data_IF_063999795204
#
_entry.id   IF_063999795204
#
_cell.length_a   1.000
_cell.length_b   1.000
_cell.length_c   1.000
_cell.angle_alpha   90.00
_cell.angle_beta   90.00
_cell.angle_gamma   90.00
#
_symmetry.space_group_name_H-M   'P 1'
#
loop_
_entity.id
_entity.type
_entity.pdbx_description
1 polymer ?
#
# COMPACT_ATOMS: atom_id res chain seq x y z
N UNK A 1 -13.08 16.76 -13.65
CA UNK A 1 -13.13 17.00 -12.09
C UNK A 1 -12.32 17.48 -11.61
N UNK A 2 -11.78 18.17 -11.18
CA UNK A 2 -10.58 18.25 -10.41
C UNK A 2 -10.75 18.48 -8.69
N UNK A 3 -10.32 16.86 -8.26
CA UNK A 3 -10.56 16.37 -7.16
C UNK A 3 -9.73 17.13 -6.66
N UNK A 4 -10.05 18.72 -5.60
CA UNK A 4 -8.57 19.30 -4.55
C UNK A 4 -8.27 18.91 -3.85
N UNK A 5 -7.22 17.80 -3.64
CA UNK A 5 -6.94 17.18 -2.16
C UNK A 5 -6.45 18.01 -1.28
N UNK A 6 -7.43 18.16 -0.77
CA UNK A 6 -7.39 19.26 0.66
C UNK A 6 -6.59 18.93 2.06
N UNK A 7 -5.04 19.20 1.61
CA UNK A 7 -3.97 18.28 2.33
C UNK A 7 -4.20 19.19 3.88
N UNK A 8 -4.92 18.32 5.18
CA UNK A 8 -5.68 19.26 6.27
C UNK A 8 -4.15 19.14 6.94
N UNK A 9 -3.25 19.95 6.94
CA UNK A 9 -2.60 20.73 8.17
C UNK A 9 -3.11 20.65 9.41
N UNK A 10 -3.16 19.97 10.21
CA UNK A 10 -3.37 20.15 11.53
C UNK A 10 -2.30 20.54 12.38
N UNK A 11 -2.28 21.41 12.36
CA UNK A 11 -0.88 22.17 13.30
C UNK A 11 -1.68 21.71 14.74
N UNK A 12 -1.12 20.47 15.60
CA UNK A 12 -1.52 20.09 16.72
C UNK A 12 -0.56 20.96 17.64
N UNK A 13 -0.41 21.80 18.02
CA UNK A 13 0.30 22.56 19.32
C UNK A 13 0.87 21.67 20.58
N UNK A 14 1.03 20.33 20.11
CA UNK A 14 1.40 19.25 21.30
C UNK A 14 2.81 20.02 21.83
N UNK A 15 2.64 20.12 23.05
CA UNK A 15 4.34 20.35 24.02
C UNK A 15 5.11 18.70 24.00
N UNK A 16 5.84 18.56 22.85
CA UNK A 16 6.68 17.17 22.11
C UNK A 16 7.89 17.64 22.98
N UNK A 17 7.74 16.43 24.09
CA UNK A 17 9.19 16.21 24.93
C UNK A 17 10.52 15.69 24.26
N UNK A 18 11.45 16.17 24.23
CA UNK A 18 12.91 15.39 22.85
C UNK A 18 12.43 13.92 23.04
N UNK A 19 11.59 13.51 23.71
CA UNK A 19 11.73 11.59 24.17
C UNK A 19 10.75 11.13 23.86
N UNK A 20 10.05 11.65 22.96
CA UNK A 20 8.39 10.48 22.77
C UNK A 20 8.98 9.20 22.18
N UNK A 21 7.99 8.97 22.65
CA UNK A 21 7.70 7.42 22.35
C UNK A 21 7.03 7.05 21.47
N UNK A 22 5.91 7.98 21.15
CA UNK A 22 4.76 7.88 19.90
C UNK A 22 5.38 8.75 18.49
N UNK A 23 5.06 8.02 17.59
CA UNK A 23 5.08 8.79 16.52
C UNK A 23 4.27 8.50 15.40
N UNK A 24 3.71 9.80 14.73
CA UNK A 24 2.55 9.36 13.75
C UNK A 24 3.38 9.83 12.02
N UNK A 25 3.22 8.38 11.03
CA UNK A 25 3.76 9.27 10.04
C UNK A 25 2.91 8.44 8.80
N UNK A 26 3.01 9.96 7.82
CA UNK A 26 2.09 9.75 6.64
C UNK A 26 3.13 9.85 5.56
N UNK A 27 2.79 8.67 4.64
CA UNK A 27 3.69 8.29 3.10
C UNK A 27 2.56 8.09 2.41
N UNK A 28 3.67 8.64 1.29
CA UNK A 28 3.08 8.57 0.12
C UNK A 28 3.87 7.87 -1.03
N UNK A 29 3.41 7.54 -2.19
CA UNK A 29 4.17 7.17 -3.17
C UNK A 29 3.95 6.00 -4.19
N UNK A 30 4.79 5.54 -4.76
CA UNK A 30 4.13 4.27 -5.94
C UNK A 30 4.54 2.91 -5.36
N UNK A 31 3.48 2.38 -6.25
CA UNK A 31 3.83 0.33 -5.95
C UNK A 31 3.73 -0.01 -7.09
N UNK A 32 4.54 -1.10 -7.42
CA UNK A 32 5.15 -1.69 -8.27
C UNK A 32 5.02 -3.03 -8.51
N UNK A 33 3.35 -3.33 -8.88
CA UNK A 33 2.76 -5.00 -8.76
C UNK A 33 3.03 -5.74 -10.22
N UNK A 34 4.16 -6.44 -10.22
CA UNK A 34 4.52 -7.42 -11.06
C UNK A 34 3.42 -8.69 -11.44
N UNK A 35 2.13 -8.19 -11.82
CA UNK A 35 1.39 -9.64 -12.53
C UNK A 35 1.68 -9.44 -13.74
N UNK A 36 1.88 -11.11 -13.64
CA UNK A 36 1.48 -11.32 -15.40
C UNK A 36 0.86 -11.26 -15.97
N UNK A 37 1.19 -10.89 -17.48
CA UNK A 37 -0.31 -10.45 -18.44
C UNK A 37 -1.37 -11.83 -18.16
N UNK A 38 -2.97 -11.34 -18.19
CA UNK A 38 -3.77 -11.63 -17.83
C UNK A 38 -3.90 -13.08 -19.11
N UNK A 39 -3.27 -12.64 -20.55
CA UNK A 39 -3.31 -12.84 -21.68
C UNK A 39 -3.36 -14.75 -21.41
N UNK A 40 -3.13 -15.28 -20.64
CA UNK A 40 -2.62 -16.64 -20.18
C UNK A 40 -3.84 -17.01 -19.76
N UNK A 41 -4.71 -16.55 -19.19
CA UNK A 41 -6.35 -17.22 -18.63
C UNK A 41 -7.38 -16.75 -19.64
N UNK A 42 -7.14 -15.73 -20.10
CA UNK A 42 -8.45 -15.30 -21.27
C UNK A 42 -7.94 -16.11 -22.80
N UNK A 43 -7.51 -17.68 -22.89
CA UNK A 43 -7.20 -18.64 -23.58
C UNK A 43 -6.48 -17.82 -24.61
N UNK A 44 -5.54 -17.13 -24.48
CA UNK A 44 -4.61 -16.21 -25.83
C UNK A 44 -4.93 -14.91 -26.30
N UNK A 45 -6.26 -14.60 -26.07
CA UNK A 45 -6.79 -13.11 -26.29
C UNK A 45 -5.65 -12.26 -26.51
N UNK A 46 -4.90 -11.41 -27.19
CA UNK A 46 -3.81 -10.50 -27.08
C UNK A 46 -4.19 -9.16 -26.70
N UNK A 47 -5.63 -8.99 -26.53
CA UNK A 47 -5.58 -7.16 -25.51
C UNK A 47 -6.17 -7.42 -24.29
N UNK A 48 -5.00 -7.87 -23.48
CA UNK A 48 -5.62 -7.63 -21.71
C UNK A 48 -3.85 -6.32 -21.59
N UNK A 49 -4.23 -5.58 -20.51
CA UNK A 49 -3.40 -4.61 -20.02
C UNK A 49 -3.94 -4.84 -18.84
N UNK A 50 -2.86 -4.37 -18.03
CA UNK A 50 -2.42 -4.48 -16.39
C UNK A 50 -1.93 -3.21 -15.78
N UNK A 51 -2.64 -2.49 -14.99
CA UNK A 51 -1.84 -1.07 -14.20
C UNK A 51 -0.87 -1.46 -13.39
N UNK A 52 0.60 -2.04 -13.72
CA UNK A 52 1.96 -2.34 -13.08
C UNK A 52 1.93 -0.89 -12.06
N UNK A 53 1.30 0.31 -11.84
CA UNK A 53 1.97 1.06 -11.24
C UNK A 53 0.94 1.33 -10.89
N UNK A 54 0.81 1.78 -9.50
CA UNK A 54 -0.57 2.22 -8.66
C UNK A 54 0.07 3.46 -7.72
N UNK A 55 -0.59 4.46 -6.98
CA UNK A 55 -0.43 5.41 -6.03
C UNK A 55 -0.68 4.75 -4.77
N UNK A 56 0.18 4.74 -3.76
CA UNK A 56 0.32 4.17 -2.71
C UNK A 56 0.09 5.57 -1.45
N UNK A 57 -0.92 5.36 -0.47
CA UNK A 57 -0.94 6.17 0.95
C UNK A 57 -0.80 5.47 1.80
N UNK A 58 0.19 5.35 2.91
CA UNK A 58 0.39 4.83 4.22
C UNK A 58 0.67 5.64 5.31
N UNK A 59 -0.54 5.37 6.45
CA UNK A 59 -0.30 6.05 7.91
C UNK A 59 -0.15 4.97 8.89
N UNK A 60 1.07 5.52 9.47
CA UNK A 60 1.69 4.63 10.35
C UNK A 60 1.75 5.20 11.60
N UNK A 61 1.39 4.62 13.00
CA UNK A 61 1.74 4.53 14.28
C UNK A 61 3.16 3.77 14.73
N UNK A 62 3.52 4.32 15.18
CA UNK A 62 4.80 3.49 15.82
C UNK A 62 5.12 3.91 17.33
N UNK A 63 5.07 3.16 18.33
CA UNK A 63 5.67 3.03 19.41
C UNK A 63 7.10 2.78 19.45
N UNK A 64 7.85 3.52 20.07
CA UNK A 64 9.26 3.21 20.05
C UNK A 64 9.77 3.02 21.43
N UNK A 65 9.57 1.43 21.44
CA UNK A 65 10.13 0.60 22.86
C UNK A 65 11.89 1.45 23.89
N UNK A 66 12.46 1.12 23.69
CA UNK A 66 13.90 1.19 24.18
C UNK A 66 15.06 1.02 23.00
N UNK A 67 16.00 2.42 23.01
CA UNK A 67 17.05 2.47 21.85
C UNK A 67 16.74 2.50 20.39
N UNK A 68 16.57 1.64 19.84
CA UNK A 68 16.35 1.13 18.52
C UNK A 68 15.18 0.50 18.06
N UNK A 69 14.49 -0.23 18.65
CA UNK A 69 13.16 -1.14 18.81
C UNK A 69 11.98 -0.45 18.59
N UNK A 70 11.23 -0.50 17.49
CA UNK A 70 10.08 -0.24 17.53
C UNK A 70 9.01 -1.02 17.07
N UNK A 71 7.87 -0.79 17.49
CA UNK A 71 6.71 -1.62 16.77
C UNK A 71 5.77 -0.82 16.42
N UNK A 72 5.07 -1.31 15.23
CA UNK A 72 4.17 -0.35 14.22
C UNK A 72 2.89 -1.06 14.00
N UNK A 73 1.74 -0.02 13.99
CA UNK A 73 0.93 -0.28 13.23
C UNK A 73 0.47 0.54 11.90
N UNK A 74 0.39 0.17 10.60
CA UNK A 74 0.35 0.89 9.07
C UNK A 74 -0.99 0.44 8.62
N UNK A 75 -1.84 1.10 8.09
CA UNK A 75 -2.62 0.61 7.43
C UNK A 75 -2.17 1.64 5.88
N UNK A 76 -2.53 0.79 4.60
CA UNK A 76 -1.94 1.12 3.38
C UNK A 76 -3.05 1.36 2.67
N UNK A 77 -3.89 2.09 1.29
CA UNK A 77 -4.58 1.96 0.34
C UNK A 77 -3.66 1.53 -1.45
N UNK A 78 -4.34 0.28 -1.89
CA UNK A 78 -3.85 0.40 -3.20
C UNK A 78 -4.77 0.18 -3.80
N UNK A 79 -4.70 0.90 -4.86
CA UNK A 79 -5.72 0.14 -5.98
C UNK A 79 -5.08 0.35 -7.53
N UNK A 80 -5.46 -0.60 -8.23
CA UNK A 80 -4.77 -1.00 -9.68
C UNK A 80 -5.72 -1.34 -10.54
N UNK A 81 -5.55 -1.48 -11.39
CA UNK A 81 -6.63 -1.91 -12.47
C UNK A 81 -6.16 -3.25 -13.38
N UNK A 82 -6.74 -3.68 -13.89
CA UNK A 82 -6.62 -4.86 -15.35
C UNK A 82 -7.72 -4.13 -16.43
N UNK A 83 -7.53 -4.96 -17.41
CA UNK A 83 -8.30 -4.22 -18.36
C UNK A 83 -8.25 -5.80 -19.34
N UNK A 84 -9.46 -5.97 -20.38
CA UNK A 84 -9.88 -6.81 -21.16
C UNK A 84 -10.35 -6.00 -22.81
N UNK A 85 -10.33 -6.30 -23.44
CA UNK A 85 -11.16 -6.33 -24.68
C UNK A 85 -10.94 -6.97 -25.93
N UNK A 86 -11.73 -7.69 -26.06
CA UNK A 86 -11.95 -8.53 -27.40
C UNK A 86 -13.40 -8.68 -28.05
N UNK A 87 -13.68 -8.31 -29.48
CA UNK A 87 -14.82 -7.98 -30.40
C UNK A 87 -15.81 -6.85 -29.41
N UNK A 88 -16.89 -7.57 -29.50
CA UNK A 88 -17.75 -6.69 -28.58
C UNK A 88 -17.81 -6.44 -27.20
N UNK A 89 -16.52 -6.77 -26.33
CA UNK A 89 -17.00 -7.21 -25.38
C UNK A 89 -15.52 -6.37 -24.69
N UNK A 90 -16.05 -5.16 -23.44
CA UNK A 90 -14.52 -5.31 -22.75
C UNK A 90 -15.24 -5.20 -21.30
N UNK A 91 -14.43 -5.61 -20.69
CA UNK A 91 -14.22 -6.17 -19.44
C UNK A 91 -12.82 -5.49 -18.62
N UNK A 92 -13.61 -4.18 -17.23
CA UNK A 92 -12.51 -3.85 -16.97
C UNK A 92 -12.41 -3.90 -14.89
N UNK A 93 -11.67 -4.62 -14.58
CA UNK A 93 -11.59 -4.80 -13.10
C UNK A 93 -10.83 -4.06 -12.12
N UNK A 94 -11.42 -3.40 -11.14
CA UNK A 94 -10.62 -2.35 -10.42
C UNK A 94 -10.09 -3.30 -9.34
N UNK A 95 -9.35 -3.18 -8.82
CA UNK A 95 -8.55 -4.15 -7.26
C UNK A 95 -8.09 -3.51 -6.55
N UNK A 96 -9.20 -3.17 -5.31
CA UNK A 96 -8.56 -1.83 -4.02
C UNK A 96 -8.30 -3.26 -3.08
N UNK A 97 -7.26 -2.89 -2.32
CA UNK A 97 -6.70 -3.35 -1.31
C UNK A 97 -6.09 -2.43 -0.05
N UNK A 98 -7.00 -2.91 1.09
CA UNK A 98 -6.22 -2.19 2.42
C UNK A 98 -5.46 -3.02 3.61
N UNK A 99 -4.10 -3.04 3.05
CA UNK A 99 -3.34 -4.11 4.45
C UNK A 99 -3.24 -3.47 5.65
N UNK A 100 -3.51 -3.91 6.63
CA UNK A 100 -3.32 -3.53 7.85
C UNK A 100 -2.24 -4.26 8.84
N UNK A 101 -1.42 -3.37 8.62
CA UNK A 101 -0.24 -4.35 9.39
C UNK A 101 0.20 -3.74 10.87
N UNK A 102 1.07 -4.97 11.45
CA UNK A 102 1.51 -5.20 12.79
C UNK A 102 2.58 -5.22 12.31
N UNK A 103 3.66 -4.51 12.94
CA UNK A 103 5.20 -4.74 12.68
C UNK A 103 6.21 -4.17 13.53
N UNK A 104 7.51 -4.87 13.08
CA UNK A 104 8.51 -3.83 14.24
C UNK A 104 9.51 -3.46 12.95
N UNK A 105 10.13 -2.70 13.66
CA UNK A 105 11.57 -2.30 12.98
C UNK A 105 12.61 -1.89 14.42
N UNK A 106 13.61 -2.16 13.23
CA UNK A 106 14.87 -2.34 13.99
C UNK A 106 15.30 -0.58 13.12
N UNK A 107 16.23 0.23 14.14
CA UNK A 107 16.69 1.46 13.65
C UNK A 107 18.43 0.98 13.78
N UNK A 108 19.19 1.05 12.56
CA UNK A 108 20.66 1.03 12.61
C UNK A 108 21.22 2.08 13.57
N UNK A 109 20.65 3.37 13.69
CA UNK A 109 21.49 4.28 14.64
C UNK A 109 20.11 4.97 15.58
N UNK A 110 20.94 5.56 16.59
CA UNK A 110 19.42 6.47 17.32
C UNK A 110 18.99 7.34 16.67
N UNK A 111 18.06 7.75 17.32
CA UNK A 111 17.23 9.03 16.19
C UNK A 111 17.80 10.12 15.80
N UNK A 112 18.79 10.96 16.72
CA UNK A 112 19.72 11.83 17.05
C UNK A 112 20.63 12.18 15.91
N UNK A 113 20.85 11.02 15.22
CA UNK A 113 21.92 11.35 13.85
C UNK A 113 21.06 11.97 12.79
N UNK A 114 21.97 12.91 12.08
CA UNK A 114 21.18 13.40 10.84
C UNK A 114 20.43 12.15 9.75
N UNK A 115 20.96 10.76 9.74
CA UNK A 115 20.67 9.98 8.77
C UNK A 115 20.47 8.66 9.72
N UNK A 116 19.22 8.02 9.25
CA UNK A 116 18.93 7.02 10.54
C UNK A 116 18.53 5.85 9.43
N UNK A 117 18.78 4.82 9.24
CA UNK A 117 18.62 3.67 8.35
C UNK A 117 18.48 2.55 9.22
N UNK A 118 16.86 2.09 9.01
CA UNK A 118 16.18 0.67 10.05
C UNK A 118 16.10 -0.51 8.72
N UNK A 119 15.49 -1.57 9.19
CA UNK A 119 14.95 -2.81 8.73
C UNK A 119 13.43 -2.70 9.34
N UNK A 120 12.53 -3.10 8.84
CA UNK A 120 10.90 -3.62 9.73
C UNK A 120 10.27 -5.02 8.61
N UNK A 121 9.81 -5.68 9.64
CA UNK A 121 8.86 -6.67 8.85
C UNK A 121 7.63 -6.86 9.93
N UNK A 122 6.51 -6.82 8.89
CA UNK A 122 5.49 -6.58 9.48
C UNK A 122 4.63 -8.22 8.49
N UNK A 123 3.18 -8.39 9.57
CA UNK A 123 2.48 -9.46 9.52
C UNK A 123 0.59 -8.37 8.86
N UNK A 124 0.26 -8.06 7.59
CA UNK A 124 -0.83 -7.55 7.38
C UNK A 124 -1.75 -8.80 7.41
N UNK A 125 -3.65 -8.10 7.71
CA UNK A 125 -4.88 -8.52 7.27
C UNK A 125 -4.76 -7.52 6.21
N UNK A 126 -5.42 -8.39 4.93
CA UNK A 126 -5.12 -7.39 3.39
C UNK A 126 -6.68 -7.67 3.45
N UNK A 127 -7.38 -6.22 3.37
CA UNK A 127 -9.08 -6.18 3.16
C UNK A 127 -9.29 -5.80 1.51
N UNK A 128 -9.59 -6.84 0.85
CA UNK A 128 -9.74 -6.67 -0.97
C UNK A 128 -10.44 -6.51 -1.48
N UNK A 129 -11.07 -5.68 -1.90
CA UNK A 129 -12.52 -5.39 -2.81
C UNK A 129 -12.19 -5.43 -4.35
N UNK A 130 -12.88 -6.22 -5.14
CA UNK A 130 -12.79 -6.43 -6.81
C UNK A 130 -13.82 -5.90 -7.30
N UNK A 131 -13.98 -5.09 -8.02
CA UNK A 131 -15.39 -4.71 -8.84
C UNK A 131 -14.80 -4.83 -10.41
N UNK A 132 -15.90 -5.89 -10.87
CA UNK A 132 -15.65 -5.86 -12.17
C UNK A 132 -16.58 -5.10 -12.90
N UNK A 133 -16.16 -4.14 -14.30
CA UNK A 133 -17.21 -3.76 -14.93
C UNK A 133 -17.12 -4.53 -16.30
N UNK A 134 -18.12 -4.84 -16.46
CA UNK A 134 -18.55 -5.20 -18.33
C UNK A 134 -19.22 -4.26 -18.96
N UNK A 135 -18.30 -4.11 -20.19
CA UNK A 135 -19.15 -3.30 -21.31
C UNK A 135 -19.20 -3.91 -22.33
N UNK A 136 -20.36 -4.60 -22.71
CA UNK A 136 -20.77 -4.76 -24.26
C UNK A 136 -22.38 -3.95 -24.55
N UNK A 137 -22.84 -4.82 -25.65
CA UNK A 137 -23.43 -4.09 -26.66
C UNK A 137 -25.00 -4.35 -25.96
N UNK A 138 -25.10 -4.80 -25.00
CA UNK A 138 -26.77 -5.28 -23.38
C UNK A 138 -26.46 -4.44 -22.57
N UNK A 139 -25.66 -3.52 -22.60
CA UNK A 139 -25.58 -2.49 -21.11
C UNK A 139 -24.40 -3.14 -20.78
N UNK A 140 -24.46 -2.05 -19.19
CA UNK A 140 -22.91 -2.01 -18.59
C UNK A 140 -23.50 -2.80 -17.31
N UNK A 141 -22.82 -4.21 -16.90
CA UNK A 141 -23.11 -4.47 -15.75
C UNK A 141 -21.55 -4.57 -14.40
N UNK A 142 -21.95 -4.24 -13.48
CA UNK A 142 -21.08 -4.40 -12.19
C UNK A 142 -21.20 -5.21 -11.16
N UNK A 143 -20.07 -6.18 -11.09
CA UNK A 143 -20.50 -6.86 -9.74
C UNK A 143 -19.22 -6.86 -8.74
N UNK A 144 -19.33 -6.92 -7.07
CA UNK A 144 -18.40 -6.67 -6.33
C UNK A 144 -17.95 -7.67 -5.75
N UNK A 145 -16.58 -8.20 -5.22
CA UNK A 145 -16.66 -9.15 -4.45
C UNK A 145 -15.77 -8.55 -3.46
N UNK A 146 -15.77 -9.03 -1.82
CA UNK A 146 -14.96 -9.10 -0.98
C UNK A 146 -14.48 -9.98 -0.48
N UNK A 147 -13.15 -10.45 -0.33
CA UNK A 147 -11.97 -11.16 -0.28
C UNK A 147 -11.22 -10.62 0.63
N UNK A 148 -10.58 -11.09 2.12
CA UNK A 148 -9.98 -10.81 2.76
C UNK A 148 -8.55 -12.00 3.18
N UNK A 149 -7.39 -11.41 3.08
CA UNK A 149 -5.98 -12.46 3.22
C UNK A 149 -5.37 -12.16 3.83
N UNK A 150 -4.48 -12.52 4.25
CA UNK A 150 -2.73 -12.47 5.10
C UNK A 150 -1.77 -12.01 3.82
N UNK A 151 -0.92 -11.29 4.57
CA UNK A 151 0.39 -10.67 4.06
C UNK A 151 1.62 -10.88 4.83
N UNK A 152 2.61 -10.61 4.30
CA UNK A 152 3.63 -10.04 5.02
C UNK A 152 4.43 -8.77 4.43
N UNK A 153 4.73 -8.13 5.00
CA UNK A 153 5.84 -7.30 4.47
C UNK A 153 7.51 -7.26 4.81
N UNK A 154 8.34 -6.61 4.11
CA UNK A 154 9.59 -6.66 4.68
C UNK A 154 9.80 -5.19 3.83
N UNK A 155 10.89 -4.28 5.12
CA UNK A 155 11.50 -2.95 4.09
C UNK A 155 12.42 -3.07 4.58
N UNK A 156 12.76 -1.85 4.01
CA UNK A 156 14.00 -1.05 4.30
C UNK A 156 14.18 0.48 4.25
N UNK A 157 14.59 1.14 5.06
CA UNK A 157 14.28 2.59 5.17
C UNK A 157 15.07 3.67 5.57
N UNK A 158 15.46 4.72 5.26
CA UNK A 158 16.08 6.21 5.83
C UNK A 158 15.27 7.58 6.56
N UNK A 159 15.66 7.32 7.84
CA UNK A 159 15.26 8.71 8.38
C UNK A 159 15.83 9.93 8.41
N UNK A 160 15.49 11.27 8.10
CA UNK A 160 16.47 12.15 8.21
C UNK A 160 15.86 13.16 9.11
N UNK A 161 16.36 13.80 9.98
CA UNK A 161 15.79 14.36 11.11
C UNK A 161 15.31 15.91 10.18
N UNK A 162 15.09 16.56 10.19
CA UNK A 162 14.17 18.12 9.52
C UNK A 162 14.48 18.98 10.92
N UNK A 163 13.67 19.08 11.97
CA UNK A 163 13.69 19.62 12.90
C UNK A 163 13.46 18.89 14.00
N UNK A 164 13.09 19.47 14.97
CA UNK A 164 13.10 18.52 16.48
C UNK A 164 11.44 18.16 16.53
N UNK A 165 11.73 16.73 16.20
CA UNK A 165 10.81 16.16 16.27
C UNK A 165 10.05 15.86 14.57
N UNK A 166 10.38 16.23 14.03
CA UNK A 166 9.76 16.26 12.38
C UNK A 166 11.28 15.84 11.52
N UNK A 167 10.59 13.92 10.86
CA UNK A 167 11.21 13.58 9.87
C UNK A 167 11.05 13.17 8.91
N UNK A 168 11.92 13.02 7.52
CA UNK A 168 11.46 12.57 6.44
C UNK A 168 12.47 11.14 6.42
N UNK A 169 11.25 10.62 6.13
CA UNK A 169 11.34 8.96 6.02
C UNK A 169 10.95 9.23 4.62
N UNK A 170 12.10 7.95 4.11
CA UNK A 170 11.90 7.47 2.71
C UNK A 170 11.58 5.48 2.94
N UNK A 171 11.40 5.00 2.27
CA UNK A 171 11.07 3.23 2.92
C UNK A 171 10.80 2.97 0.93
N UNK A 172 11.65 1.68 1.28
CA UNK A 172 11.34 0.56 0.03
C UNK A 172 10.61 -0.57 1.10
N UNK A 173 9.24 -1.02 0.26
CA UNK A 173 8.69 -1.86 1.06
C UNK A 173 8.39 -3.21 0.02
N UNK A 174 8.38 -4.36 0.15
CA UNK A 174 8.31 -5.49 -0.26
C UNK A 174 6.93 -6.20 0.28
N UNK A 175 6.12 -6.55 -0.56
CA UNK A 175 4.37 -6.99 0.47
C UNK A 175 4.64 -8.42 -0.42
N UNK A 176 4.02 -9.73 0.28
CA UNK A 176 3.55 -10.62 -0.22
C UNK A 176 1.89 -10.66 0.29
N UNK A 177 0.97 -10.66 -0.51
CA UNK A 177 0.07 -11.20 -0.46
C UNK A 177 -0.14 -12.04 -0.42
N UNK A 178 -1.28 -12.88 -0.33
CA UNK A 178 -1.74 -14.33 -0.90
C UNK A 178 -2.81 -14.08 -1.55
N UNK A 179 -2.67 -15.57 -2.51
CA UNK A 179 -3.34 -15.23 -3.86
C UNK A 179 -4.97 -15.07 -3.46
N UNK A 180 -5.52 -13.87 -4.33
CA UNK A 180 -6.84 -13.52 -3.94
C UNK A 180 -7.85 -13.88 -5.28
N UNK A 181 -8.92 -15.06 -5.32
CA UNK A 181 -9.65 -15.24 -6.05
C UNK A 181 -10.51 -14.18 -6.84
N UNK A 182 -10.54 -14.44 -8.15
CA UNK A 182 -10.99 -13.92 -9.10
C UNK A 182 -12.85 -14.75 -9.22
N UNK A 183 -13.59 -14.53 -9.41
CA UNK A 183 -14.76 -14.55 -9.47
C UNK A 183 -14.76 -15.96 -10.25
N UNK A 184 -16.28 -16.70 -10.24
CA UNK A 184 -16.87 -17.58 -11.04
C UNK A 184 -17.13 -17.62 -12.66
N UNK A 185 -16.80 -16.09 -13.29
CA UNK A 185 -16.98 -16.47 -14.93
C UNK A 185 -15.66 -16.13 -15.44
N UNK A 186 -14.52 -16.02 -14.22
CA UNK A 186 -13.04 -16.09 -15.40
C UNK A 186 -12.52 -17.54 -14.68
N UNK A 187 -13.34 -18.37 -14.52
CA UNK A 187 -13.10 -19.87 -13.35
C UNK A 187 -11.93 -19.71 -12.53
N UNK A 188 -12.26 -18.84 -11.87
CA UNK A 188 -10.76 -18.66 -10.85
C UNK A 188 -9.77 -18.28 -11.05
N UNK A 189 -9.88 -17.16 -11.25
CA UNK A 189 -8.28 -16.42 -11.74
C UNK A 189 -8.12 -16.10 -10.10
N UNK A 190 -6.80 -16.83 -10.14
CA UNK A 190 -6.14 -15.89 -9.01
C UNK A 190 -4.89 -15.27 -9.33
N UNK A 191 -5.22 -14.07 -8.41
CA UNK A 191 -4.35 -12.74 -8.86
C UNK A 191 -3.68 -12.70 -7.25
N UNK A 192 -2.43 -11.97 -7.45
CA UNK A 192 -1.18 -12.01 -6.87
C UNK A 192 -1.00 -10.29 -6.57
N UNK A 193 -1.54 -9.97 -5.22
CA UNK A 193 -1.37 -8.28 -5.24
C UNK A 193 -0.35 -7.81 -4.61
N UNK A 194 0.92 -8.67 -4.18
CA UNK A 194 2.43 -8.63 -4.16
C UNK A 194 2.82 -7.56 -4.97
N UNK A 195 4.02 -7.24 -4.73
CA UNK A 195 4.67 -5.72 -5.27
C UNK A 195 5.72 -5.24 -4.20
N UNK A 196 6.74 -4.11 -4.48
CA UNK A 196 7.23 -3.35 -4.05
C UNK A 196 6.87 -2.18 -4.59
N UNK A 197 6.89 -1.33 -3.34
CA UNK A 197 6.22 0.06 -2.55
C UNK A 197 7.68 1.28 -2.43
N UNK A 198 7.74 2.22 -3.29
CA UNK A 198 8.46 3.04 -2.74
C UNK A 198 7.59 4.57 -2.36
N UNK A 199 7.67 4.51 -1.10
CA UNK A 199 7.56 5.33 -0.13
C UNK A 199 8.35 6.47 0.28
N UNK A 200 7.44 7.63 0.47
CA UNK A 200 8.31 9.00 1.02
C UNK A 200 7.37 9.69 1.68
N UNK A 201 7.99 10.63 3.02
CA UNK A 201 6.68 11.42 3.46
C UNK A 201 7.21 12.20 4.85
N UNK A 202 6.71 12.25 6.25
CA UNK A 202 6.66 12.83 6.94
C UNK A 202 6.55 11.90 8.36
N UNK A 203 7.40 11.72 9.17
CA UNK A 203 7.19 11.59 10.73
C UNK A 203 7.19 12.49 11.19
N UNK A 204 5.94 12.49 12.62
CA UNK A 204 6.12 13.19 13.69
C UNK A 204 5.87 12.46 15.08
N UNK A 205 7.06 12.88 15.82
CA UNK A 205 7.09 12.37 17.08
C UNK A 205 6.30 13.52 17.93
N UNK A 206 5.12 12.87 18.98
CA UNK A 206 4.11 13.45 19.14
C UNK A 206 3.91 13.71 20.91
N UNK A 207 4.42 12.93 21.26
CA UNK A 207 4.47 12.78 22.99
C UNK A 207 6.03 13.07 23.71
#
# INVERSE_FOLDING_TARGET
MKKILCLVFIVFSININSQSKISLSVLGGYNYIPMENFSHYLNGFSNSDFDKFSFSGNFKLQYNLEDRHNIFLSSEFISTNASFSGGFVSVIWTFEAIPVTIGYEYMFKNSDTDWTPYLGLGISYVLTNTEDKYLGDDGTSVTNYKENTFGFETKIGIEKVLIENLFLVSEIKYRFIGDTKLNKYTNGVETNLSGVCFLIGLKLAVL
#
